data_IF_162819639442
#
_entry.id   IF_162819639442
#
_cell.length_a   1.000
_cell.length_b   1.000
_cell.length_c   1.000
_cell.angle_alpha   90.00
_cell.angle_beta   90.00
_cell.angle_gamma   90.00
#
_symmetry.space_group_name_H-M   'P 1'
#
loop_
_entity.id
_entity.type
_entity.pdbx_description
1 polymer ?
#
# COMPACT_ATOMS: atom_id res chain seq x y z
N UNK A 1 -6.25 3.01 -14.03
CA UNK A 1 -5.50 2.34 -14.52
C UNK A 1 -3.61 2.14 -14.51
N UNK A 2 -3.57 3.42 -13.93
CA UNK A 2 -1.85 3.79 -13.44
C UNK A 2 -1.27 2.99 -12.16
N UNK A 3 -2.27 2.49 -11.52
CA UNK A 3 -1.77 2.21 -9.87
C UNK A 3 -1.79 0.65 -10.21
N UNK A 4 -2.18 0.11 -11.60
CA UNK A 4 -1.86 -1.62 -11.68
C UNK A 4 -0.45 -1.59 -12.54
N UNK A 5 -0.10 -0.42 -13.34
CA UNK A 5 1.26 -0.26 -14.08
C UNK A 5 2.17 -0.32 -13.11
N UNK A 6 2.09 0.84 -11.60
CA UNK A 6 3.27 1.35 -10.75
C UNK A 6 3.06 -0.18 -10.14
N UNK A 7 2.17 -1.06 -9.29
CA UNK A 7 1.90 -2.17 -8.96
C UNK A 7 3.44 -3.36 -10.09
N UNK A 8 2.87 -3.08 -11.10
CA UNK A 8 3.87 -3.92 -12.40
C UNK A 8 5.17 -3.92 -12.36
N UNK A 9 5.02 -2.30 -12.29
CA UNK A 9 6.43 -1.68 -11.86
C UNK A 9 7.62 -2.21 -10.92
N UNK A 10 6.80 -2.45 -9.54
CA UNK A 10 7.33 -2.91 -8.22
C UNK A 10 7.24 -3.99 -8.48
N UNK A 11 6.54 -5.26 -9.01
CA UNK A 11 6.54 -6.16 -8.82
C UNK A 11 7.75 -6.91 -9.50
N UNK A 12 8.22 -6.33 -10.88
CA UNK A 12 9.07 -6.69 -11.51
C UNK A 12 10.56 -5.94 -11.03
N UNK A 13 10.30 -5.52 -10.05
CA UNK A 13 11.52 -4.77 -9.36
C UNK A 13 12.98 -4.67 -9.31
N UNK A 14 12.98 -6.67 -9.30
CA UNK A 14 14.25 -7.18 -9.34
C UNK A 14 14.70 -7.95 -10.66
N UNK A 15 13.27 -7.73 -11.48
CA UNK A 15 13.70 -8.49 -13.21
C UNK A 15 14.36 -7.84 -14.10
N UNK A 16 15.30 -8.57 -14.54
CA UNK A 16 16.19 -7.83 -15.57
C UNK A 16 15.10 -7.43 -16.93
N UNK A 17 14.27 -8.08 -17.34
CA UNK A 17 12.97 -7.47 -18.15
C UNK A 17 12.01 -6.28 -17.55
N UNK A 18 12.27 -6.00 -16.47
CA UNK A 18 11.41 -4.88 -16.35
C UNK A 18 10.45 -3.86 -17.39
N UNK A 19 11.51 -3.37 -18.00
CA UNK A 19 11.26 -2.57 -18.84
C UNK A 19 10.62 -3.25 -20.04
N UNK A 20 10.99 -4.44 -20.34
CA UNK A 20 10.09 -5.49 -21.49
C UNK A 20 9.00 -5.12 -21.21
N UNK A 21 8.73 -5.82 -19.98
CA UNK A 21 7.06 -6.22 -19.02
C UNK A 21 6.42 -5.26 -19.01
N UNK A 22 6.61 -3.52 -18.47
CA UNK A 22 5.91 -3.02 -18.01
C UNK A 22 5.62 -1.96 -19.67
N UNK A 23 6.65 -1.99 -19.78
CA UNK A 23 6.63 -1.33 -21.74
C UNK A 23 5.21 -1.81 -22.25
N UNK A 24 5.43 -3.39 -22.67
CA UNK A 24 4.46 -3.99 -22.88
C UNK A 24 2.78 -3.60 -21.70
N UNK A 25 2.87 -3.92 -21.04
CA UNK A 25 0.92 -3.83 -20.30
C UNK A 25 1.06 -2.33 -20.60
N UNK A 26 2.27 -1.57 -20.35
CA UNK A 26 1.57 0.25 -20.98
C UNK A 26 1.37 0.25 -22.49
N UNK A 27 1.74 -0.12 -22.96
CA UNK A 27 1.17 -0.20 -24.45
C UNK A 27 -0.09 -1.03 -24.83
N UNK A 28 -0.40 -2.25 -24.27
CA UNK A 28 -1.85 -2.78 -24.05
C UNK A 28 -2.84 -1.85 -23.51
N UNK A 29 -2.64 -1.26 -22.81
CA UNK A 29 -3.57 0.03 -21.88
C UNK A 29 -3.60 1.04 -22.79
N UNK A 30 -2.90 1.98 -22.57
CA UNK A 30 -2.64 3.19 -23.98
C UNK A 30 -3.35 2.79 -25.08
N UNK A 31 -3.35 1.55 -25.74
CA UNK A 31 -3.96 1.37 -26.88
C UNK A 31 -5.10 0.44 -26.92
N UNK A 32 -5.93 0.33 -25.74
CA UNK A 32 -7.01 -0.11 -25.45
C UNK A 32 -7.97 1.42 -25.37
N UNK A 33 -6.99 2.34 -24.49
CA UNK A 33 -8.04 3.82 -24.03
C UNK A 33 -8.16 4.37 -25.56
N UNK A 34 -6.84 4.16 -26.36
CA UNK A 34 -7.24 4.96 -27.58
C UNK A 34 -8.10 4.55 -28.55
N UNK A 35 -8.35 3.02 -28.67
CA UNK A 35 -9.36 3.16 -29.11
C UNK A 35 -10.81 3.50 -28.63
N UNK A 36 -10.52 3.30 -27.24
CA UNK A 36 -12.22 3.60 -26.82
C UNK A 36 -12.27 4.99 -27.18
N UNK A 37 -11.62 6.05 -27.00
CA UNK A 37 -11.41 7.21 -27.36
C UNK A 37 -11.73 7.70 -28.65
N UNK A 38 -11.03 6.75 -29.84
CA UNK A 38 -11.10 6.67 -31.41
C UNK A 38 -12.89 6.80 -30.90
N UNK A 39 -13.29 5.25 -30.88
CA UNK A 39 -14.89 4.87 -30.89
C UNK A 39 -15.83 6.30 -30.16
N UNK A 40 -15.31 6.73 -29.58
CA UNK A 40 -16.36 7.35 -28.24
C UNK A 40 -16.23 8.83 -29.01
N UNK A 41 -15.08 9.18 -29.52
CA UNK A 41 -15.33 10.68 -30.33
C UNK A 41 -15.38 10.88 -31.68
N UNK A 42 -15.86 9.68 -32.28
CA UNK A 42 -15.18 9.39 -33.46
C UNK A 42 -14.53 9.44 -34.50
N UNK A 43 -13.35 9.39 -34.14
CA UNK A 43 -12.17 9.25 -34.64
C UNK A 43 -11.66 8.26 -35.25
N UNK A 44 -11.27 8.70 -36.66
CA UNK A 44 -11.13 7.34 -37.64
C UNK A 44 -9.92 6.53 -37.19
N UNK A 45 -9.44 6.99 -36.66
CA UNK A 45 -7.70 5.91 -36.48
C UNK A 45 -7.24 6.48 -34.74
N UNK A 46 -7.01 5.61 -34.10
CA UNK A 46 -5.85 5.84 -32.47
C UNK A 46 -4.66 6.53 -32.88
N UNK A 47 -4.23 6.64 -34.26
CA UNK A 47 -3.03 7.47 -34.51
C UNK A 47 -3.94 9.26 -34.76
N UNK A 48 -4.69 8.96 -34.59
CA UNK A 48 -5.47 10.50 -34.44
C UNK A 48 -5.87 10.97 -33.06
N UNK A 49 -5.81 9.99 -32.13
CA UNK A 49 -6.08 10.58 -30.88
C UNK A 49 -5.21 10.70 -30.65
N UNK A 50 -4.22 9.92 -30.38
CA UNK A 50 -2.75 10.34 -30.33
C UNK A 50 -1.89 11.57 -30.88
N UNK A 51 -2.42 12.10 -31.63
CA UNK A 51 -2.07 13.53 -32.57
C UNK A 51 -2.77 14.68 -31.33
N UNK A 52 -3.73 13.97 -30.64
CA UNK A 52 -4.41 14.96 -30.26
C UNK A 52 -4.24 15.24 -28.82
N UNK A 53 -4.36 13.91 -28.42
CA UNK A 53 -4.49 14.26 -26.72
C UNK A 53 -2.77 13.60 -25.99
N UNK A 54 -1.75 13.68 -27.45
CA UNK A 54 -0.41 13.23 -26.75
C UNK A 54 -0.32 11.80 -26.68
N UNK A 55 0.89 11.36 -26.36
CA UNK A 55 1.26 9.82 -26.51
C UNK A 55 1.06 9.16 -25.20
N UNK A 56 0.52 9.96 -23.85
CA UNK A 56 0.43 9.36 -22.66
C UNK A 56 -1.00 9.44 -22.58
N UNK A 57 -1.90 9.94 -23.46
CA UNK A 57 -3.21 10.78 -23.65
C UNK A 57 -3.98 11.39 -22.09
N UNK A 58 -2.86 12.46 -21.94
CA UNK A 58 -2.61 13.64 -20.70
C UNK A 58 -3.38 14.48 -21.23
N UNK A 59 -3.30 14.90 -22.56
CA UNK A 59 -4.62 16.07 -23.30
C UNK A 59 -5.85 15.94 -23.67
N UNK A 60 -6.73 16.76 -23.81
CA UNK A 60 -8.18 16.41 -23.94
C UNK A 60 -8.36 16.56 -25.76
N UNK A 61 -9.14 15.63 -25.80
CA UNK A 61 -9.76 15.59 -27.11
C UNK A 61 -10.64 16.38 -27.83
N UNK A 62 -10.81 17.09 -27.19
CA UNK A 62 -12.16 18.76 -27.39
C UNK A 62 -11.51 19.30 -27.09
N UNK A 63 -10.71 20.27 -27.76
CA UNK A 63 -10.23 21.01 -28.13
C UNK A 63 -11.26 22.29 -29.01
N UNK A 64 -11.03 23.42 -28.12
CA UNK A 64 -12.09 24.53 -28.84
C UNK A 64 -11.08 24.86 -30.28
N UNK A 65 -11.89 24.50 -31.22
CA UNK A 65 -11.36 24.81 -32.71
C UNK A 65 -11.65 26.24 -33.39
N UNK A 66 -12.24 27.24 -31.93
CA UNK A 66 -11.95 28.53 -32.30
C UNK A 66 -10.97 29.15 -31.73
N UNK A 67 -10.09 29.77 -32.01
CA UNK A 67 -9.08 30.70 -30.96
C UNK A 67 -9.42 31.76 -30.42
N UNK A 68 -10.77 31.60 -30.25
CA UNK A 68 -11.48 32.60 -28.96
C UNK A 68 -11.36 31.75 -27.90
N UNK A 69 -11.05 30.92 -27.07
CA UNK A 69 -10.83 30.02 -25.92
C UNK A 69 -9.40 30.06 -25.58
N UNK A 70 -8.72 30.38 -23.88
CA UNK A 70 -7.93 30.23 -23.81
C UNK A 70 -7.36 28.63 -23.77
N UNK A 71 -6.16 28.26 -24.11
CA UNK A 71 -6.07 26.90 -24.59
C UNK A 71 -5.78 26.33 -22.92
N UNK A 72 -5.87 24.83 -23.10
CA UNK A 72 -6.03 23.69 -21.77
C UNK A 72 -4.73 24.14 -20.99
N UNK A 73 -3.66 24.58 -21.46
CA UNK A 73 -2.45 24.54 -20.39
C UNK A 73 -2.82 26.12 -19.60
N UNK A 74 -3.16 26.99 -20.09
CA UNK A 74 -3.84 28.25 -19.81
C UNK A 74 -5.02 27.76 -18.15
N UNK A 75 -6.25 26.83 -18.90
CA UNK A 75 -7.52 26.83 -17.91
C UNK A 75 -6.61 25.94 -16.89
N UNK A 76 -5.48 24.85 -16.86
CA UNK A 76 -5.05 24.58 -16.21
C UNK A 76 -4.18 25.22 -14.81
N UNK A 77 -3.67 26.00 -15.31
CA UNK A 77 -2.53 27.26 -14.50
C UNK A 77 -3.58 27.78 -14.23
N UNK A 78 -4.63 28.33 -14.82
CA UNK A 78 -5.63 29.33 -13.39
C UNK A 78 -6.92 28.48 -12.68
N UNK A 79 -6.07 27.06 -12.16
CA UNK A 79 -7.08 25.78 -11.88
C UNK A 79 -8.65 25.49 -12.02
N UNK A 80 -8.88 26.12 -13.30
CA UNK A 80 -10.42 26.26 -13.88
C UNK A 80 -10.78 24.85 -14.61
N UNK A 81 -9.54 24.25 -14.96
CA UNK A 81 -10.17 22.66 -15.12
C UNK A 81 -8.88 21.58 -14.75
N UNK A 82 -9.85 20.33 -14.51
CA UNK A 82 -8.84 19.38 -13.74
C UNK A 82 -7.41 18.86 -14.39
N UNK A 83 -6.85 18.24 -14.46
CA UNK A 83 -5.23 17.97 -14.63
C UNK A 83 -5.78 16.35 -14.74
N UNK A 84 -5.90 16.05 -16.36
CA UNK A 84 -6.07 14.76 -16.89
C UNK A 84 -4.48 13.91 -16.34
N UNK A 85 -4.69 12.71 -15.44
CA UNK A 85 -3.85 12.13 -15.44
C UNK A 85 -3.80 11.15 -16.61
N UNK A 86 -1.90 10.71 -17.53
CA UNK A 86 -2.18 10.74 -18.34
C UNK A 86 -1.56 9.18 -18.13
N UNK A 87 -1.41 8.11 -18.57
CA UNK A 87 -0.99 6.76 -19.33
C UNK A 87 0.15 6.68 -18.91
N UNK A 88 1.49 6.11 -17.32
CA UNK A 88 1.95 6.22 -17.15
C UNK A 88 2.67 5.49 -17.95
N UNK A 89 3.92 5.24 -17.56
CA UNK A 89 5.12 4.62 -18.77
C UNK A 89 5.24 4.42 -20.21
N UNK A 90 4.75 5.72 -21.00
CA UNK A 90 4.43 6.07 -22.10
C UNK A 90 5.88 5.63 -22.94
N UNK A 91 7.01 6.19 -22.64
CA UNK A 91 8.25 6.13 -22.82
C UNK A 91 8.68 4.48 -22.50
N UNK A 92 9.96 3.93 -22.90
CA UNK A 92 10.56 2.94 -22.17
C UNK A 92 11.65 3.73 -21.27
N UNK A 93 12.19 4.77 -21.44
CA UNK A 93 12.94 5.57 -20.52
C UNK A 93 11.94 5.90 -19.35
N UNK A 94 10.49 6.39 -19.54
CA UNK A 94 10.12 6.72 -17.89
C UNK A 94 9.98 5.43 -17.21
N UNK A 95 10.27 4.21 -17.37
CA UNK A 95 10.26 2.92 -16.54
C UNK A 95 11.53 3.05 -16.03
N UNK A 96 11.21 2.98 -14.81
CA UNK A 96 12.48 2.82 -13.76
C UNK A 96 13.03 1.37 -14.16
N UNK A 97 14.48 1.34 -14.04
CA UNK A 97 15.67 0.38 -14.00
C UNK A 97 15.32 -0.72 -13.36
N UNK A 98 15.99 -1.93 -13.54
CA UNK A 98 16.13 -2.77 -12.72
C UNK A 98 16.83 -2.72 -11.63
N UNK A 99 16.26 -2.94 -10.24
CA UNK A 99 17.28 -2.93 -9.04
C UNK A 99 18.03 -3.94 -8.84
N UNK A 100 19.65 -3.67 -8.84
CA UNK A 100 20.51 -4.71 -8.63
C UNK A 100 21.00 -4.58 -7.13
N UNK A 101 20.58 -4.07 -6.36
CA UNK A 101 21.01 -3.25 -4.85
C UNK A 101 20.96 -5.08 -4.07
N UNK A 102 21.72 -5.21 -3.68
CA UNK A 102 22.26 -7.02 -3.44
C UNK A 102 21.34 -6.96 -2.15
N UNK A 103 20.82 -8.50 -2.11
CA UNK A 103 20.12 -8.71 -0.75
C UNK A 103 21.12 -8.57 0.17
N UNK A 104 20.19 -8.26 1.71
CA UNK A 104 21.01 -7.91 2.82
C UNK A 104 21.71 -9.46 3.30
N UNK A 105 22.72 -9.59 3.88
CA UNK A 105 23.23 -10.67 4.25
C UNK A 105 22.30 -11.75 4.59
N UNK A 106 21.38 -11.17 5.72
CA UNK A 106 20.63 -11.62 6.60
C UNK A 106 19.17 -11.56 5.99
N UNK A 107 18.79 -11.82 4.34
CA UNK A 107 17.41 -11.51 3.84
C UNK A 107 16.86 -13.08 3.82
N UNK A 108 15.56 -13.38 4.33
CA UNK A 108 14.63 -14.19 4.49
C UNK A 108 13.57 -13.69 4.03
N UNK A 109 13.43 -14.61 2.87
CA UNK A 109 11.78 -14.70 2.71
C UNK A 109 11.35 -14.61 3.65
N UNK A 110 9.73 -13.91 3.83
CA UNK A 110 9.06 -13.60 4.76
C UNK A 110 8.40 -14.76 4.91
N UNK A 111 7.94 -15.56 3.88
CA UNK A 111 7.10 -16.93 4.20
C UNK A 111 7.98 -18.14 4.38
N UNK A 112 9.56 -17.75 4.34
CA UNK A 112 10.42 -19.39 5.03
C UNK A 112 10.16 -18.63 6.74
N UNK A 113 10.24 -17.32 7.15
CA UNK A 113 9.91 -17.12 8.21
C UNK A 113 8.64 -17.73 9.13
N UNK A 114 7.59 -17.41 8.10
CA UNK A 114 6.34 -18.02 8.53
C UNK A 114 6.42 -19.58 8.64
N UNK A 115 7.36 -20.32 8.26
CA UNK A 115 7.31 -22.02 7.75
C UNK A 115 8.49 -22.10 8.90
N UNK A 116 9.46 -21.19 9.44
CA UNK A 116 10.28 -21.44 10.84
C UNK A 116 9.56 -21.30 11.70
N UNK A 117 8.29 -20.45 12.13
CA UNK A 117 7.56 -20.07 13.38
C UNK A 117 6.77 -21.90 13.30
N UNK A 118 6.13 -21.91 12.18
CA UNK A 118 5.27 -23.06 12.07
C UNK A 118 6.59 -24.50 12.80
N UNK A 119 7.21 -24.65 12.12
CA UNK A 119 8.55 -25.88 12.61
C UNK A 119 8.48 -26.31 14.36
N UNK A 120 8.76 -24.24 14.95
CA UNK A 120 8.88 -24.16 16.02
C UNK A 120 7.50 -24.81 17.40
N UNK A 121 6.47 -24.78 16.44
CA UNK A 121 4.91 -25.29 17.19
C UNK A 121 5.41 -26.47 17.33
N UNK A 122 6.14 -27.63 16.69
CA UNK A 122 6.38 -28.91 16.53
C UNK A 122 6.78 -29.30 18.07
N UNK A 123 7.69 -28.69 18.61
CA UNK A 123 7.98 -28.60 20.12
C UNK A 123 6.71 -28.72 21.18
N UNK A 124 6.49 -29.40 21.50
CA UNK A 124 5.47 -29.55 22.60
C UNK A 124 5.55 -28.53 23.77
N UNK A 125 6.72 -28.47 24.31
CA UNK A 125 7.03 -27.21 24.99
C UNK A 125 7.07 -26.21 25.10
N UNK A 126 7.70 -26.17 23.50
CA UNK A 126 7.25 -24.34 22.81
C UNK A 126 5.82 -24.21 23.16
N UNK A 127 4.95 -25.47 22.10
CA UNK A 127 3.82 -24.94 21.80
C UNK A 127 3.26 -24.83 23.16
N UNK A 128 3.50 -25.60 24.15
CA UNK A 128 2.57 -25.29 25.72
C UNK A 128 3.01 -23.75 26.42
N UNK A 129 3.77 -23.31 26.16
CA UNK A 129 4.71 -22.25 26.56
C UNK A 129 3.68 -20.65 25.94
N UNK A 130 3.84 -20.79 24.57
CA UNK A 130 3.24 -19.99 23.60
C UNK A 130 1.95 -20.01 24.25
N UNK A 131 0.88 -21.62 23.65
CA UNK A 131 -0.31 -21.58 24.64
C UNK A 131 -0.98 -20.72 25.89
N UNK A 132 0.01 -21.08 26.80
CA UNK A 132 -0.12 -20.36 28.12
C UNK A 132 -0.20 -18.76 27.97
N UNK A 133 1.34 -18.59 27.34
CA UNK A 133 0.92 -16.99 26.93
C UNK A 133 0.45 -16.17 26.25
N UNK A 134 -0.23 -17.10 25.19
CA UNK A 134 -1.92 -16.34 24.47
C UNK A 134 -3.37 -16.72 25.51
N UNK A 135 -3.06 -17.39 26.25
CA UNK A 135 -4.04 -17.16 27.37
C UNK A 135 -3.89 -16.20 28.34
N UNK A 136 -2.59 -15.55 28.52
CA UNK A 136 -2.38 -14.70 29.63
C UNK A 136 -2.23 -13.45 29.19
N UNK A 137 -1.90 -13.17 27.69
CA UNK A 137 -2.00 -12.44 26.97
C UNK A 137 -3.35 -12.35 26.54
N UNK A 138 -4.21 -12.01 26.91
CA UNK A 138 -6.13 -12.07 26.34
C UNK A 138 -5.88 -11.50 24.92
N UNK A 139 -5.43 -11.87 24.00
CA UNK A 139 -6.22 -11.19 22.41
C UNK A 139 -7.04 -10.57 22.29
N UNK A 140 -6.40 -9.74 22.87
CA UNK A 140 -8.01 -8.17 22.62
C UNK A 140 -8.81 -7.96 21.26
N UNK A 141 -9.52 -8.48 21.16
CA UNK A 141 -10.20 -8.22 19.85
C UNK A 141 -10.38 -7.32 19.15
N UNK A 142 -10.12 -6.70 18.14
CA UNK A 142 -9.68 -5.58 17.29
C UNK A 142 -10.99 -4.20 17.78
N UNK A 143 -12.06 -4.58 18.50
CA UNK A 143 -13.23 -3.78 18.94
C UNK A 143 -12.78 -3.38 20.46
N UNK A 144 -11.86 -4.45 20.93
CA UNK A 144 -11.33 -3.59 22.57
C UNK A 144 -10.14 -2.94 22.23
N UNK A 145 -9.16 -3.38 21.25
CA UNK A 145 -8.53 -1.82 20.83
C UNK A 145 -8.89 -0.72 20.50
N UNK A 146 -9.90 -0.74 19.82
CA UNK A 146 -10.36 0.74 19.42
C UNK A 146 -10.90 1.03 19.94
N UNK A 147 -11.83 0.27 21.12
CA UNK A 147 -12.70 0.92 22.70
C UNK A 147 -12.12 1.39 23.13
N UNK A 148 -10.83 0.57 23.78
CA UNK A 148 -9.68 1.16 24.21
C UNK A 148 -9.30 3.08 23.81
N UNK A 149 -9.00 2.43 22.82
CA UNK A 149 -8.30 4.24 21.70
C UNK A 149 -8.84 4.63 22.08
N UNK A 150 -10.69 4.87 22.10
CA UNK A 150 -11.34 6.04 21.63
C UNK A 150 -11.59 6.10 23.34
N UNK A 151 -11.40 5.79 24.08
CA UNK A 151 -11.60 5.88 25.76
C UNK A 151 -10.13 6.80 25.88
N UNK A 152 -9.22 6.23 25.67
CA UNK A 152 -7.99 7.02 25.72
C UNK A 152 -7.76 8.56 24.88
N UNK A 153 -8.51 8.66 23.74
CA UNK A 153 -8.83 10.30 23.75
C UNK A 153 -9.99 10.70 23.91
N UNK A 154 -10.76 10.27 24.47
CA UNK A 154 -12.22 10.80 25.59
C UNK A 154 -11.25 11.02 26.53
N UNK A 155 -10.82 10.64 27.38
CA UNK A 155 -9.98 10.93 28.88
C UNK A 155 -8.51 11.66 29.04
N UNK A 156 -7.82 11.43 27.88
CA UNK A 156 -6.36 12.06 28.05
C UNK A 156 -6.50 12.88 26.86
N UNK A 157 -7.24 12.93 25.42
CA UNK A 157 -7.41 14.18 24.82
C UNK A 157 -6.05 13.59 23.41
N UNK A 158 -5.27 12.14 23.91
CA UNK A 158 -4.05 11.55 23.09
C UNK A 158 -4.43 10.32 23.07
N UNK A 159 -3.77 9.58 22.06
CA UNK A 159 -3.51 7.98 22.41
C UNK A 159 -2.05 8.07 22.28
N UNK A 160 -1.44 7.63 23.55
CA UNK A 160 -0.47 7.44 23.99
C UNK A 160 -0.19 5.71 24.01
N UNK A 161 0.50 4.76 22.62
CA UNK A 161 0.83 3.38 23.04
C UNK A 161 1.97 2.94 23.80
N UNK A 162 2.51 4.07 24.56
CA UNK A 162 3.59 3.51 25.49
C UNK A 162 3.15 3.88 26.70
N UNK A 163 2.09 4.55 27.70
CA UNK A 163 1.41 4.97 28.32
C UNK A 163 0.65 4.14 28.73
N UNK A 164 -0.19 3.40 27.77
CA UNK A 164 -1.07 2.29 27.78
C UNK A 164 -0.38 0.98 28.29
N UNK A 165 0.77 0.66 27.57
CA UNK A 165 1.77 -0.24 27.49
C UNK A 165 2.26 -0.33 28.91
N UNK A 166 2.76 0.85 29.46
CA UNK A 166 3.39 1.09 31.00
C UNK A 166 2.10 0.63 31.71
N UNK A 167 1.06 1.28 31.69
CA UNK A 167 0.05 1.22 32.83
C UNK A 167 -0.69 -0.46 32.59
N UNK A 168 -0.59 -1.39 31.63
CA UNK A 168 -1.14 -2.60 31.26
C UNK A 168 0.22 -3.39 32.42
N UNK A 169 1.38 -3.11 32.51
CA UNK A 169 2.36 -3.69 32.61
C UNK A 169 2.38 -3.51 34.27
N UNK A 170 2.00 -2.06 34.89
CA UNK A 170 2.01 -1.83 36.07
C UNK A 170 0.84 -2.91 36.52
N UNK A 171 -0.45 -3.25 36.06
CA UNK A 171 -1.45 -3.68 37.03
C UNK A 171 -1.07 -5.15 37.06
N UNK A 172 -0.51 -5.51 36.01
CA UNK A 172 0.00 -7.08 35.86
C UNK A 172 0.83 -7.78 37.50
N UNK A 173 2.09 -6.19 37.71
CA UNK A 173 3.00 -6.56 38.37
C UNK A 173 2.47 -6.73 39.61
N UNK A 174 1.12 -5.81 40.08
CA UNK A 174 0.43 -5.90 41.34
C UNK A 174 -0.79 -6.77 41.51
N UNK A 175 -1.06 -8.09 40.17
CA UNK A 175 -2.08 -8.88 40.53
C UNK A 175 -0.73 -9.74 40.78
N UNK A 176 0.64 -10.29 40.14
CA UNK A 176 1.27 -11.09 40.79
C UNK A 176 1.44 -11.05 41.76
N UNK A 177 2.18 -9.62 42.94
CA UNK A 177 2.46 -9.04 44.21
C UNK A 177 1.44 -9.65 44.83
N UNK A 178 0.10 -9.67 44.90
CA UNK A 178 -1.42 -10.32 45.47
C UNK A 178 -1.72 -11.50 45.35
N UNK A 179 -1.49 -12.09 44.71
CA UNK A 179 -1.46 -13.81 44.19
C UNK A 179 -0.69 -14.22 45.50
N UNK A 180 0.59 -13.90 45.23
CA UNK A 180 1.80 -14.43 46.55
C UNK A 180 1.42 -14.08 47.77
N UNK A 181 0.76 -13.37 48.43
CA UNK A 181 -0.17 -12.47 49.80
C UNK A 181 -0.80 -13.48 49.82
N UNK A 182 -1.87 -14.04 49.17
CA UNK A 182 -3.00 -14.66 48.87
C UNK A 182 -2.50 -16.31 49.45
N UNK A 183 -1.47 -16.86 49.07
CA UNK A 183 -0.76 -17.99 49.74
C UNK A 183 -0.18 -18.34 50.95
N UNK A 184 0.18 -16.95 51.38
CA UNK A 184 1.26 -16.98 52.57
C UNK A 184 0.29 -16.67 53.68
N UNK A 185 -1.11 -16.21 53.57
CA UNK A 185 -1.78 -16.64 54.86
C UNK A 185 -2.74 -18.01 54.57
N UNK A 186 -2.69 -18.69 54.28
CA UNK A 186 -3.91 -19.94 54.08
C UNK A 186 -2.78 -20.98 54.71
N UNK A 187 -1.64 -21.02 55.30
CA UNK A 187 -0.68 -22.41 56.10
C UNK A 187 -0.81 -22.05 57.40
#
# INVERSE_FOLDING_TARGET
MNKFLETMADWYRYADNRKKIVGFCAYVIRSSLAKLYAARYRLKSQAKVYKIASRDLSRPLRESTRNDAPEYSDLLRMGLVDFIEGVQFARMSSIPSCDYTPFPRNWVPHHELVLREYIKLQDPKFFCELHKTIKRQEINSPQDDVSRMVWCYKVYGVYDNKRSLMKAKELRNDEVANGDKQLLLDT
#
